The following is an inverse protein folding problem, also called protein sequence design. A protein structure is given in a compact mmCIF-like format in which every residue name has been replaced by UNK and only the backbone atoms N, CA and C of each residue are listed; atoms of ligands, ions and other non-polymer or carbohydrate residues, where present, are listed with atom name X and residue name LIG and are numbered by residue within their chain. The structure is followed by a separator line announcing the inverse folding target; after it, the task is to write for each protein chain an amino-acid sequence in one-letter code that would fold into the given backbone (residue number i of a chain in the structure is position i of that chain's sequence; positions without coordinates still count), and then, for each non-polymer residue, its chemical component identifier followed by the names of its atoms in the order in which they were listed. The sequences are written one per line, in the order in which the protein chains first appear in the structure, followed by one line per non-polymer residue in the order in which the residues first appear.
data_IF_110149052381
#
_entry.id   IF_110149052381
#
_cell.length_a   1.000
_cell.length_b   1.000
_cell.length_c   1.000
_cell.angle_alpha   90.00
_cell.angle_beta   90.00
_cell.angle_gamma   90.00
#
_symmetry.space_group_name_H-M   'P 1'
#
loop_
_entity.id
_entity.type
_entity.pdbx_description
1 polymer ?
#
# COMPACT_ATOMS: atom_id res chain seq x y z
N UNK A 1 -0.91 12.77 9.68
CA UNK A 1 -2.22 11.72 9.59
C UNK A 1 -2.45 11.48 8.23
N UNK A 2 -2.78 12.48 7.41
CA UNK A 2 -3.25 12.31 6.49
C UNK A 2 -3.08 11.79 5.21
N UNK A 3 -1.96 11.26 5.08
CA UNK A 3 -1.16 10.64 3.95
C UNK A 3 -1.08 9.26 3.68
N UNK A 4 -1.11 8.83 5.42
CA UNK A 4 -0.94 7.44 5.90
C UNK A 4 -2.35 6.82 5.34
N UNK A 5 -3.44 7.31 5.37
CA UNK A 5 -4.75 6.92 5.25
C UNK A 5 -5.39 6.84 3.60
N UNK A 6 -4.66 7.76 3.11
CA UNK A 6 -4.84 7.74 1.53
C UNK A 6 -3.23 6.80 0.68
N UNK A 7 -2.86 6.42 1.65
CA UNK A 7 -2.22 5.22 1.27
C UNK A 7 -2.56 3.59 1.30
N UNK A 8 -3.07 3.60 2.36
CA UNK A 8 -3.37 2.35 2.90
C UNK A 8 -4.93 2.32 2.20
N UNK A 9 -5.59 3.93 1.77
CA UNK A 9 -7.11 3.63 0.50
C UNK A 9 -6.50 3.41 -0.83
N UNK A 10 -5.34 3.23 -1.36
CA UNK A 10 -4.79 2.93 -2.60
C UNK A 10 -4.42 1.57 -2.55
N UNK A 11 -4.11 0.80 -1.69
CA UNK A 11 -3.86 -0.76 -1.11
C UNK A 11 -4.54 -1.40 -1.39
N UNK A 12 -5.88 -1.10 -0.68
CA UNK A 12 -6.99 -1.44 -0.35
C UNK A 12 -7.93 -2.10 -1.22
N UNK A 13 -7.68 -3.05 -2.49
CA UNK A 13 -8.16 -3.15 -3.44
C UNK A 13 -9.98 -3.74 -3.21
N UNK A 14 -9.79 -4.28 -2.08
CA UNK A 14 -10.75 -5.40 -1.50
C UNK A 14 -11.89 -4.54 -0.62
N UNK A 15 -11.53 -2.83 -0.44
CA UNK A 15 -12.41 -2.19 0.18
C UNK A 15 -12.77 -2.25 1.86
N UNK A 16 -12.05 -3.59 2.15
CA UNK A 16 -12.69 -4.33 3.53
C UNK A 16 -11.78 -3.21 4.76
N UNK A 17 -11.14 -2.40 4.52
CA UNK A 17 -10.39 -1.24 5.33
C UNK A 17 -8.91 -2.10 6.19
N UNK A 18 -8.59 -3.10 5.38
CA UNK A 18 -7.58 -4.10 5.88
C UNK A 18 -6.40 -4.36 4.71
N UNK A 19 -5.26 -4.81 5.08
CA UNK A 19 -4.83 -5.04 4.34
C UNK A 19 -3.58 -6.09 4.10
N UNK A 20 -3.85 -6.98 3.44
CA UNK A 20 -3.54 -8.26 2.73
C UNK A 20 -2.61 -8.51 2.34
N UNK A 21 -1.32 -9.11 2.64
CA UNK A 21 -0.29 -9.87 2.27
C UNK A 21 -0.27 -9.43 0.58
N UNK A 22 -1.34 -9.91 0.33
CA UNK A 22 -1.40 -9.84 -1.59
C UNK A 22 -1.41 -7.94 -2.19
N UNK A 23 -2.75 -8.05 -1.12
CA UNK A 23 -2.75 -6.15 -1.66
C UNK A 23 -1.34 -5.36 -1.42
N UNK A 24 -0.99 -5.43 -0.55
CA UNK A 24 0.75 -4.71 -0.02
C UNK A 24 1.39 -5.65 -1.05
N UNK A 25 1.66 -6.46 -1.54
CA UNK A 25 2.59 -7.04 -2.66
C UNK A 25 2.12 -6.16 -3.56
N UNK A 26 1.14 -6.36 -4.52
CA UNK A 26 0.46 -5.60 -5.20
C UNK A 26 0.59 -4.63 -5.65
N UNK A 27 0.45 -3.65 -4.68
CA UNK A 27 -0.05 -1.99 -4.32
C UNK A 27 1.56 -1.23 -4.06
N UNK A 28 2.40 -2.15 -3.48
CA UNK A 28 4.03 -2.59 -3.61
C UNK A 28 4.41 -2.26 -5.04
N UNK A 29 4.33 -3.13 -5.85
CA UNK A 29 5.05 -3.48 -6.68
C UNK A 29 4.15 -2.22 -8.19
N UNK A 30 2.90 -2.04 -7.87
CA UNK A 30 2.09 -1.32 -9.12
C UNK A 30 2.30 0.36 -8.59
N UNK A 31 3.22 0.61 -7.37
CA UNK A 31 3.50 2.14 -7.28
C UNK A 31 4.77 2.04 -6.67
N UNK A 32 5.87 2.33 -7.00
CA UNK A 32 7.28 2.51 -6.94
C UNK A 32 7.58 3.71 -5.62
N UNK A 33 6.33 4.80 -5.19
CA UNK A 33 6.37 5.29 -4.55
C UNK A 33 6.04 4.93 -2.93
N UNK A 34 5.06 4.27 -3.28
CA UNK A 34 4.41 3.36 -2.08
C UNK A 34 5.45 2.46 -1.79
N UNK A 35 6.33 1.83 -2.53
CA UNK A 35 7.21 0.86 -2.78
C UNK A 35 8.94 1.27 -1.42
N UNK A 36 9.07 2.79 -2.25
CA UNK A 36 10.09 3.22 -1.45
C UNK A 36 9.84 3.77 -0.48
N UNK A 37 8.71 3.88 0.05
CA UNK A 37 7.75 4.75 1.29
C UNK A 37 7.73 3.37 2.76
N UNK A 38 7.41 2.35 1.84
CA UNK A 38 6.83 1.45 2.91
C UNK A 38 8.05 0.44 2.96
N UNK A 39 8.64 -0.29 2.08
CA UNK A 39 9.62 -1.43 1.72
C UNK A 39 10.82 -1.01 0.81
N UNK A 40 11.54 0.31 1.20
CA UNK A 40 12.87 0.64 0.62
C UNK A 40 14.07 -0.15 0.40
N UNK A 41 13.78 -1.73 1.03
CA UNK A 41 15.38 -2.25 0.80
C UNK A 41 14.74 -3.60 0.22
N UNK A 42 13.48 -3.70 -0.36
CA UNK A 42 13.06 -5.07 -0.58
C UNK A 42 13.63 -5.00 -2.25
#
# INVERSE_FOLDING_TARGET
KKRSKDIIAKLDISGDKKLNKEEFITGCKNDPIIRNLLAPNV
#
